data_IF_828651745024
#
_entry.id   IF_828651745024
#
_cell.length_a   1.000
_cell.length_b   1.000
_cell.length_c   1.000
_cell.angle_alpha   90.00
_cell.angle_beta   90.00
_cell.angle_gamma   90.00
#
_symmetry.space_group_name_H-M   'P 1'
#
loop_
_entity.id
_entity.type
_entity.pdbx_description
1 polymer ?
#
# COMPACT_ATOMS: atom_id res chain seq x y z
N UNK A 1 4.14 20.69 -15.72
CA UNK A 1 5.14 19.24 -15.41
C UNK A 1 4.47 17.98 -15.81
N UNK A 2 5.11 17.56 -16.66
CA UNK A 2 5.12 16.06 -17.73
C UNK A 2 4.74 15.07 -17.12
N UNK A 3 3.58 14.35 -16.85
CA UNK A 3 3.80 13.17 -16.29
C UNK A 3 4.93 11.79 -16.72
N UNK A 4 5.63 11.28 -16.10
CA UNK A 4 6.41 10.30 -16.67
C UNK A 4 5.93 9.60 -17.20
N UNK A 5 6.79 9.37 -18.62
CA UNK A 5 6.22 8.42 -19.67
C UNK A 5 6.43 7.27 -19.30
N UNK A 6 6.28 6.33 -18.22
CA UNK A 6 6.34 4.87 -17.60
C UNK A 6 4.80 4.18 -18.06
N UNK A 7 5.01 2.89 -18.73
CA UNK A 7 4.01 2.47 -19.36
C UNK A 7 3.59 1.62 -17.71
N UNK A 8 4.14 1.41 -16.95
CA UNK A 8 3.21 0.94 -15.33
C UNK A 8 3.02 2.16 -14.72
N UNK A 9 3.01 3.18 -15.16
CA UNK A 9 2.58 4.75 -14.51
C UNK A 9 0.83 4.01 -13.50
N UNK A 10 0.25 3.79 -14.83
CA UNK A 10 -1.16 3.95 -14.45
C UNK A 10 -1.70 2.70 -13.36
N UNK A 11 -0.56 1.56 -14.27
CA UNK A 11 -0.69 -0.11 -13.53
C UNK A 11 -0.50 0.28 -11.52
N UNK A 12 0.29 0.97 -11.62
CA UNK A 12 0.47 1.48 -9.81
C UNK A 12 -0.06 1.91 -9.43
N UNK A 13 -0.68 2.87 -10.07
CA UNK A 13 -1.72 4.31 -9.61
C UNK A 13 -2.90 3.11 -9.25
N UNK A 14 -3.18 2.22 -10.06
CA UNK A 14 -4.36 1.30 -9.71
C UNK A 14 -4.23 0.60 -8.78
N UNK A 15 -2.57 -0.22 -8.45
CA UNK A 15 -2.48 -1.09 -6.95
C UNK A 15 -2.64 -0.20 -5.76
N UNK A 16 -1.94 1.19 -5.91
CA UNK A 16 -1.77 1.93 -4.70
C UNK A 16 -3.88 2.47 -4.52
N UNK A 17 -4.21 2.07 -5.52
CA UNK A 17 -6.16 2.73 -4.92
C UNK A 17 -6.49 1.51 -4.64
N UNK A 18 -5.96 0.31 -4.87
CA UNK A 18 -7.11 -1.33 -4.61
C UNK A 18 -6.49 -1.42 -3.19
N UNK A 19 -5.76 -0.81 -2.62
CA UNK A 19 -4.83 -1.09 -1.37
C UNK A 19 -5.96 -1.36 -0.30
N UNK A 20 -6.63 -0.50 -0.12
CA UNK A 20 -7.84 -0.40 1.07
C UNK A 20 -8.78 -1.46 1.31
N UNK A 21 -8.86 -2.12 -0.01
CA UNK A 21 -9.44 -3.43 -0.64
C UNK A 21 -8.82 -4.46 -0.15
N UNK A 22 -7.60 -4.67 -0.98
CA UNK A 22 -6.97 -6.05 -0.76
C UNK A 22 -6.76 -6.10 0.93
N UNK A 23 -6.20 -4.90 1.34
CA UNK A 23 -6.19 -5.17 2.90
C UNK A 23 -7.00 -5.31 3.73
N UNK A 24 -8.10 -5.38 3.67
CA UNK A 24 -9.38 -5.75 3.97
C UNK A 24 -9.96 -7.36 3.61
N UNK A 25 -9.83 -7.27 2.57
CA UNK A 25 -9.88 -8.62 2.37
C UNK A 25 -8.75 -9.27 3.24
N UNK A 26 -7.88 -9.14 2.89
CA UNK A 26 -6.77 -10.48 3.74
C UNK A 26 -6.65 -10.50 5.06
N UNK A 27 -7.59 -9.36 5.42
CA UNK A 27 -7.85 -9.60 7.24
C UNK A 27 -9.08 -10.20 7.22
N UNK A 28 -9.69 -10.21 6.10
CA UNK A 28 -11.12 -10.93 6.38
C UNK A 28 -10.96 -12.47 6.39
N UNK A 29 -9.79 -12.79 5.43
CA UNK A 29 -9.34 -14.30 4.99
C UNK A 29 -8.59 -14.86 6.11
N UNK A 30 -7.79 -13.97 6.79
CA UNK A 30 -7.50 -14.20 8.45
C UNK A 30 -7.65 -14.22 9.47
N UNK A 31 -8.94 -13.46 9.50
CA UNK A 31 -9.30 -13.37 10.70
C UNK A 31 -10.94 -14.20 10.94
N UNK A 32 -10.73 -15.39 12.31
CA UNK A 32 -11.55 -16.44 12.44
C UNK A 32 -13.05 -15.60 12.58
N UNK A 33 -14.15 -16.18 11.22
CA UNK A 33 -15.36 -15.28 11.78
C UNK A 33 -16.23 -15.18 12.82
N UNK A 34 -16.23 -14.52 13.91
CA UNK A 34 -16.89 -14.60 14.83
C UNK A 34 -18.52 -14.95 14.74
N UNK A 35 -18.82 -15.01 13.89
CA UNK A 35 -20.27 -15.57 13.30
C UNK A 35 -19.91 -16.82 13.19
N UNK A 36 -18.95 -17.50 12.79
CA UNK A 36 -18.82 -18.91 13.05
C UNK A 36 -18.73 -19.62 13.92
N UNK A 37 -18.71 -19.02 14.96
CA UNK A 37 -18.12 -19.30 15.96
C UNK A 37 -19.56 -19.86 16.86
N UNK A 38 -20.28 -18.48 16.96
CA UNK A 38 -21.78 -18.83 17.15
C UNK A 38 -22.32 -20.16 17.22
N UNK A 39 -22.71 -19.79 15.49
CA UNK A 39 -23.30 -21.22 15.01
C UNK A 39 -23.82 -22.28 15.60
N UNK A 40 -22.42 -22.59 16.99
CA UNK A 40 -22.30 -23.91 17.64
C UNK A 40 -22.98 -24.66 17.56
N UNK A 41 -23.27 -25.07 16.38
CA UNK A 41 -24.38 -26.46 15.62
C UNK A 41 -23.44 -27.56 15.65
N UNK A 42 -24.08 -27.96 16.59
CA UNK A 42 -22.97 -29.44 16.77
C UNK A 42 -23.12 -30.31 15.79
N UNK A 43 -24.06 -30.06 14.50
CA UNK A 43 -24.14 -30.81 13.47
C UNK A 43 -23.26 -31.15 12.62
N UNK A 44 -22.09 -30.21 12.67
CA UNK A 44 -20.90 -29.92 11.77
C UNK A 44 -19.55 -30.76 11.98
N UNK A 45 -20.09 -31.83 13.09
CA UNK A 45 -18.47 -32.73 13.55
C UNK A 45 -17.82 -33.13 11.83
N UNK A 46 -18.24 -33.02 11.23
CA UNK A 46 -17.33 -33.73 9.65
C UNK A 46 -16.71 -32.87 8.91
N UNK A 47 -17.03 -31.39 9.59
CA UNK A 47 -16.65 -30.23 8.85
C UNK A 47 -15.04 -29.71 9.37
N UNK A 48 -14.17 -29.78 7.69
CA UNK A 48 -12.96 -29.33 7.92
C UNK A 48 -13.10 -27.98 8.92
N UNK A 49 -12.03 -28.34 9.72
CA UNK A 49 -12.01 -26.76 10.70
C UNK A 49 -11.53 -25.47 10.33
N UNK A 50 -12.68 -24.43 9.82
CA UNK A 50 -12.69 -23.41 9.61
C UNK A 50 -11.66 -22.66 9.75
N UNK A 51 -11.16 -22.79 10.74
CA UNK A 51 -9.53 -22.11 11.04
C UNK A 51 -8.55 -22.72 10.51
N UNK A 52 -8.87 -23.71 10.32
CA UNK A 52 -7.64 -24.42 9.17
C UNK A 52 -7.75 -23.86 7.45
N UNK A 53 -8.79 -24.29 7.63
CA UNK A 53 -9.19 -23.70 6.12
C UNK A 53 -8.93 -21.69 6.12
N UNK A 54 -9.18 -20.89 7.05
CA UNK A 54 -8.96 -19.68 6.66
C UNK A 54 -7.62 -19.14 7.50
N UNK A 55 -6.42 -20.61 7.65
CA UNK A 55 -5.60 -20.30 7.85
C UNK A 55 -4.51 -20.83 6.22
N UNK A 56 -5.13 -21.48 6.00
CA UNK A 56 -4.84 -21.90 4.24
C UNK A 56 -5.28 -21.21 3.30
N UNK A 57 -6.05 -19.89 3.14
CA UNK A 57 -6.36 -19.07 2.44
C UNK A 57 -6.18 -17.68 2.12
N UNK A 58 -5.29 -17.74 0.96
CA UNK A 58 -4.12 -16.93 0.53
C UNK A 58 -4.79 -16.10 -0.43
N UNK A 59 -4.53 -14.84 -0.37
CA UNK A 59 -4.89 -13.98 -1.66
C UNK A 59 -3.67 -14.59 -2.61
N UNK A 60 -4.40 -14.21 -3.98
CA UNK A 60 -3.78 -14.77 -5.30
C UNK A 60 -2.65 -14.07 -5.04
N UNK A 61 -1.27 -14.57 -5.81
CA UNK A 61 -0.26 -14.66 -5.72
C UNK A 61 -0.08 -12.93 -5.69
N UNK A 62 0.02 -12.30 -6.90
CA UNK A 62 0.10 -10.77 -7.48
C UNK A 62 -0.33 -10.25 -6.61
N UNK A 63 -1.65 -10.36 -6.10
CA UNK A 63 -2.41 -9.29 -4.88
C UNK A 63 -1.76 -9.48 -3.66
N UNK A 64 -1.11 -10.43 -3.27
CA UNK A 64 -0.59 -10.51 -1.98
C UNK A 64 0.98 -9.51 -2.81
N UNK A 65 1.32 -9.74 -3.59
CA UNK A 65 2.73 -8.98 -3.77
C UNK A 65 2.27 -7.16 -3.86
N UNK A 66 0.88 -7.57 -4.36
CA UNK A 66 0.65 -5.79 -4.90
C UNK A 66 0.19 -5.07 -2.80
N UNK A 67 -0.37 -5.94 -2.75
CA UNK A 67 -0.33 -6.05 -1.10
C UNK A 67 1.05 -5.15 -0.16
N UNK A 68 2.00 -6.48 -0.74
CA UNK A 68 2.97 -6.28 0.20
C UNK A 68 3.83 -4.84 -0.18
N UNK A 69 3.40 -4.55 -1.34
CA UNK A 69 4.54 -3.91 -2.10
C UNK A 69 4.32 -2.05 -1.40
N UNK A 70 2.87 -1.88 -1.46
CA UNK A 70 2.07 -1.02 -0.82
C UNK A 70 2.78 -0.68 0.83
N UNK A 71 2.43 -1.80 1.49
CA UNK A 71 2.31 -1.70 3.02
C UNK A 71 3.84 -1.22 3.22
N UNK A 72 5.22 -2.07 2.01
CA UNK A 72 5.98 -1.35 2.26
C UNK A 72 6.64 -0.22 2.04
N UNK A 73 5.97 0.48 0.80
CA UNK A 73 5.83 2.26 0.26
C UNK A 73 5.39 2.76 1.52
N UNK A 74 4.50 2.44 2.16
CA UNK A 74 3.83 3.03 3.40
C UNK A 74 4.42 2.88 4.60
N UNK A 75 4.94 1.86 4.79
CA UNK A 75 6.56 2.05 5.92
C UNK A 75 7.27 2.68 5.83
N UNK A 76 7.96 2.69 4.77
CA UNK A 76 9.51 3.19 4.28
C UNK A 76 8.94 5.04 4.36
N UNK A 77 7.77 5.38 3.99
CA UNK A 77 7.75 6.78 3.88
C UNK A 77 6.87 7.29 4.91
N UNK A 78 6.67 6.55 6.07
CA UNK A 78 6.31 6.79 7.71
C UNK A 78 7.40 7.62 8.31
N UNK A 79 8.59 6.66 7.80
CA UNK A 79 9.87 6.79 8.31
C UNK A 79 10.43 8.19 8.25
N UNK A 80 10.23 8.73 7.06
CA UNK A 80 10.63 10.05 6.52
C UNK A 80 10.32 11.73 7.29
N UNK A 81 10.68 12.33 7.41
CA UNK A 81 10.77 13.72 8.20
C UNK A 81 9.36 14.03 7.95
N UNK A 82 8.73 14.17 6.61
CA UNK A 82 8.13 14.53 5.76
C UNK A 82 6.60 13.39 5.88
N UNK A 83 7.04 12.39 6.38
CA UNK A 83 6.19 11.24 6.00
C UNK A 83 4.73 11.33 6.24
N UNK A 84 4.18 11.98 7.31
CA UNK A 84 3.10 11.92 7.58
C UNK A 84 2.18 13.26 6.90
N UNK A 85 2.86 13.93 6.25
CA UNK A 85 2.08 14.81 5.14
C UNK A 85 2.14 14.31 3.82
N UNK A 86 3.07 13.69 3.44
CA UNK A 86 3.31 12.77 2.37
C UNK A 86 1.93 11.53 2.14
N UNK A 87 1.59 10.78 3.84
CA UNK A 87 0.57 9.71 3.87
C UNK A 87 -0.62 10.65 3.43
N UNK A 88 -0.74 11.58 3.95
CA UNK A 88 -2.15 11.85 4.25
C UNK A 88 -2.33 12.70 2.88
N UNK A 89 -1.39 12.96 1.70
CA UNK A 89 -1.77 13.76 0.55
C UNK A 89 -2.33 12.35 -0.25
N UNK A 90 -1.10 10.97 0.32
CA UNK A 90 -2.17 9.70 -0.35
C UNK A 90 -3.40 9.23 0.01
N UNK A 91 -3.54 9.16 1.25
CA UNK A 91 -5.27 9.14 1.81
C UNK A 91 -6.09 10.04 1.09
N UNK A 92 -5.53 11.21 0.98
CA UNK A 92 -6.58 12.42 0.56
C UNK A 92 -7.27 11.78 -0.89
N UNK A 93 -5.59 11.44 -1.92
CA UNK A 93 -5.84 11.60 -3.42
C UNK A 93 -6.30 10.08 -3.32
N UNK A 94 -5.99 8.97 -2.95
CA UNK A 94 -6.10 7.92 -3.75
C UNK A 94 -7.14 6.88 -3.28
N UNK A 95 -6.98 6.83 -1.50
CA UNK A 95 -7.91 5.67 -0.64
C UNK A 95 -9.20 6.76 -0.93
N UNK A 96 -9.46 8.06 -0.06
CA UNK A 96 -10.63 8.69 0.43
C UNK A 96 -11.35 9.16 -1.12
N UNK A 97 -10.23 9.69 -1.53
CA UNK A 97 -10.49 10.35 -3.46
C UNK A 97 -11.06 11.08 -3.08
N UNK A 98 -11.05 11.94 -2.02
CA UNK A 98 -11.79 13.48 -1.54
C UNK A 98 -11.64 14.49 -2.30
N UNK A 99 -10.52 14.35 -2.60
CA UNK A 99 -9.39 15.29 -3.31
C UNK A 99 -8.70 15.40 -4.32
N UNK A 100 -8.68 16.25 -5.42
CA UNK A 100 -7.73 16.63 -6.22
C UNK A 100 -6.34 16.56 -5.74
N UNK A 101 -5.16 16.36 -6.66
CA UNK A 101 -3.94 16.91 -6.12
C UNK A 101 -3.87 17.99 -5.49
N UNK A 102 -4.33 19.00 -6.57
CA UNK A 102 -4.30 20.73 -6.24
C UNK A 102 -5.47 20.53 -4.82
N UNK A 103 -6.23 19.87 -4.87
CA UNK A 103 -7.11 20.34 -3.56
C UNK A 103 -6.58 19.29 -2.41
N UNK A 104 -5.83 18.43 -2.13
CA UNK A 104 -5.25 18.31 -1.25
C UNK A 104 -4.20 19.18 -1.21
N UNK A 105 -3.32 19.51 -1.60
CA UNK A 105 -2.33 20.65 -2.02
C UNK A 105 -2.61 21.47 -0.79
N UNK A 106 -3.78 22.32 -0.88
CA UNK A 106 -4.51 22.97 -0.32
C UNK A 106 -4.71 22.93 1.31
N UNK A 107 -5.34 21.73 1.04
CA UNK A 107 -5.85 21.16 2.37
C UNK A 107 -4.31 21.08 3.63
N UNK A 108 -3.66 20.53 2.84
CA UNK A 108 -2.20 20.51 3.30
C UNK A 108 -1.27 21.42 3.82
N UNK A 109 -1.68 22.33 2.91
CA UNK A 109 -0.87 23.60 3.21
C UNK A 109 0.40 23.17 2.83
N UNK A 110 0.40 22.97 1.61
CA UNK A 110 1.93 22.52 0.95
C UNK A 110 1.37 23.18 -0.74
N UNK A 111 3.01 23.29 -1.15
CA UNK A 111 2.65 23.79 -3.05
C UNK A 111 2.19 22.85 -3.08
N UNK A 112 1.47 23.00 -4.88
CA UNK A 112 1.34 22.50 -5.67
C UNK A 112 2.40 21.53 -6.36
N UNK A 113 3.83 21.75 -6.54
CA UNK A 113 4.70 20.93 -6.86
C UNK A 113 5.30 20.32 -5.57
N UNK A 114 5.28 20.60 -4.41
CA UNK A 114 5.82 19.54 -3.13
C UNK A 114 4.35 18.62 -3.49
N UNK A 115 3.41 18.98 -3.28
CA UNK A 115 2.19 17.40 -3.33
C UNK A 115 2.12 16.36 -5.06
N UNK A 116 3.02 16.92 -6.18
CA UNK A 116 3.33 16.44 -7.22
C UNK A 116 4.87 15.58 -6.91
N UNK A 117 5.33 16.15 -6.20
CA UNK A 117 6.81 15.46 -5.77
C UNK A 117 6.29 14.03 -4.91
N UNK A 118 5.44 14.71 -3.90
CA UNK A 118 4.99 13.66 -2.70
C UNK A 118 4.05 11.98 -3.77
N UNK A 119 3.12 13.02 -4.48
CA UNK A 119 2.59 11.68 -5.36
C UNK A 119 3.27 10.51 -6.10
N UNK A 120 4.26 11.64 -6.69
CA UNK A 120 5.56 10.78 -8.07
C UNK A 120 6.22 9.97 -6.75
N UNK A 121 6.98 10.37 -5.91
CA UNK A 121 7.90 9.48 -4.64
C UNK A 121 6.75 8.58 -4.37
N UNK A 122 5.88 8.52 -4.07
CA UNK A 122 4.94 7.35 -3.75
C UNK A 122 4.36 6.31 -4.67
N UNK A 123 4.42 6.77 -6.08
CA UNK A 123 4.39 5.83 -6.90
C UNK A 123 5.56 4.96 -7.34
N UNK A 124 6.77 5.76 -7.43
CA UNK A 124 8.07 5.57 -7.56
C UNK A 124 8.29 4.27 -6.68
N UNK A 125 8.23 4.60 -5.42
CA UNK A 125 8.53 3.68 -4.45
C UNK A 125 7.71 2.18 -4.37
N UNK A 126 6.64 2.17 -4.64
CA UNK A 126 5.79 1.37 -4.77
C UNK A 126 6.03 0.60 -6.02
N UNK A 127 5.96 1.19 -7.51
CA UNK A 127 6.68 0.87 -8.27
C UNK A 127 8.12 -0.43 -8.13
N UNK A 128 9.26 0.31 -7.77
CA UNK A 128 10.53 -0.52 -6.56
C UNK A 128 10.19 -1.59 -6.39
N UNK A 129 9.14 -1.58 -5.13
CA UNK A 129 8.67 -2.48 -4.04
C UNK A 129 8.44 -3.83 -5.17
N UNK A 130 7.23 -2.99 -6.16
CA UNK A 130 6.57 -4.91 -7.25
C UNK A 130 7.75 -4.87 -7.93
N UNK A 131 9.05 -4.18 -8.00
CA UNK A 131 9.76 -5.08 -8.72
C UNK A 131 10.18 -4.67 -10.38
N UNK A 132 9.11 -3.25 -10.65
CA UNK A 132 8.83 -3.19 -11.81
C UNK A 132 10.02 -1.54 -12.41
N UNK A 133 10.74 -1.15 -10.98
CA UNK A 133 11.70 -0.81 -11.30
C UNK A 133 13.18 -1.22 -10.46
N UNK A 134 14.03 -0.78 -10.96
CA UNK A 134 15.13 -1.22 -10.16
C UNK A 134 15.93 0.24 -9.13
N UNK A 135 16.92 0.18 -7.97
CA UNK A 135 17.19 1.47 -7.32
C UNK A 135 17.41 2.64 -8.21
N UNK A 136 18.15 2.06 -9.48
CA UNK A 136 18.59 3.19 -9.99
C UNK A 136 17.81 4.35 -10.79
N UNK A 137 16.06 3.60 -10.48
CA UNK A 137 14.73 4.50 -11.04
C UNK A 137 14.53 4.96 -9.71
N UNK A 138 14.97 5.28 -8.81
CA UNK A 138 14.43 6.21 -7.78
C UNK A 138 15.06 6.80 -7.89
N UNK A 139 14.63 8.17 -6.85
CA UNK A 139 15.28 9.41 -6.10
C UNK A 139 16.36 9.42 -5.60
N UNK A 140 17.68 10.61 -5.79
CA UNK A 140 18.43 9.96 -4.66
C UNK A 140 18.42 10.02 -3.32
N UNK A 141 17.26 10.75 -2.56
CA UNK A 141 16.96 10.73 -0.89
C UNK A 141 16.85 9.15 -0.84
N UNK A 142 15.63 8.67 -2.06
CA UNK A 142 15.00 7.77 -1.42
C UNK A 142 16.00 6.30 -1.33
N UNK A 143 16.96 6.40 -2.38
CA UNK A 143 17.88 5.54 -2.39
C UNK A 143 19.02 5.68 -1.05
N UNK A 144 19.21 6.68 -0.66
CA UNK A 144 19.91 7.15 0.83
C UNK A 144 19.39 6.46 2.19
N UNK A 145 17.76 6.63 1.79
CA UNK A 145 16.94 6.25 3.05
C UNK A 145 17.17 4.93 2.88
N UNK A 146 16.86 3.97 1.69
CA UNK A 146 16.57 2.96 2.00
C UNK A 146 18.03 1.97 2.43
N UNK A 147 19.22 3.05 1.98
CA UNK A 147 20.88 2.13 2.80
C UNK A 147 20.51 2.15 4.18
N UNK A 148 19.78 3.96 4.90
CA UNK A 148 20.08 3.86 6.32
C UNK A 148 19.04 2.79 6.64
N UNK A 149 18.23 2.68 6.15
CA UNK A 149 17.02 1.21 6.36
C UNK A 149 17.82 0.14 6.48
N UNK A 150 18.35 -0.20 5.69
CA UNK A 150 18.57 -1.60 5.44
C UNK A 150 19.39 -1.51 6.97
N UNK A 151 20.32 -0.73 7.23
CA UNK A 151 21.95 -0.64 8.02
C UNK A 151 21.15 -0.82 9.27
N UNK A 152 20.26 -0.01 9.63
CA UNK A 152 19.68 -0.31 11.07
C UNK A 152 18.76 -1.81 11.16
N UNK A 153 18.33 -2.17 10.23
CA UNK A 153 17.68 -3.46 10.48
C UNK A 153 18.46 -4.93 10.37
N UNK A 154 20.07 -4.00 10.40
CA UNK A 154 21.21 -5.27 10.86
C UNK A 154 21.43 -5.61 12.27
#
# INVERSE_FOLDING_TARGET
MSKPRYRWWGYIKNVIRAYPGLKAEYADLHEPSITASISGMPGGGNISNPTAQAALRELPKAEQEELNAVTSAIKFTSQLKTGTDRLKLIDLVFWKKSHTLSGAAVKLSISYDTAIDYHGDFILLTAYFLERIDADGLKNYQKIALKSQKGVLR
#
